data_IF_760771742388
#
_entry.id   IF_760771742388
#
_cell.length_a   1.000
_cell.length_b   1.000
_cell.length_c   1.000
_cell.angle_alpha   90.00
_cell.angle_beta   90.00
_cell.angle_gamma   90.00
#
_symmetry.space_group_name_H-M   'P 1'
#
loop_
_entity.id
_entity.type
_entity.pdbx_description
1 polymer ?
#
# COMPACT_ATOMS: atom_id res chain seq x y z
N UNK A 1 -3.47 -28.28 11.36
CA UNK A 1 -4.89 -28.33 10.89
C UNK A 1 -5.32 -26.75 10.74
N UNK A 2 -4.72 -25.37 11.34
CA UNK A 2 -5.08 -24.34 10.85
C UNK A 2 -4.46 -23.71 9.81
N UNK A 3 -3.46 -25.07 9.51
CA UNK A 3 -2.72 -24.67 8.35
C UNK A 3 -3.22 -25.29 6.70
N UNK A 4 -4.35 -26.05 7.21
CA UNK A 4 -5.40 -26.60 6.09
C UNK A 4 -6.03 -24.71 4.90
N UNK A 5 -6.53 -24.46 5.71
CA UNK A 5 -7.06 -22.83 5.08
C UNK A 5 -6.13 -22.55 4.57
N UNK A 6 -4.54 -22.73 4.69
CA UNK A 6 -3.52 -21.63 3.76
C UNK A 6 -3.68 -21.57 2.44
N UNK A 7 -3.71 -20.24 2.46
CA UNK A 7 -3.69 -19.63 1.26
C UNK A 7 -2.87 -20.59 -0.13
N UNK A 8 -3.88 -20.65 -0.96
CA UNK A 8 -3.34 -21.41 -1.97
C UNK A 8 -2.26 -20.44 -2.56
N UNK A 9 -0.77 -20.72 -2.85
CA UNK A 9 0.26 -19.69 -3.24
C UNK A 9 -0.43 -19.25 -4.41
N UNK A 10 -0.83 -18.12 -4.18
CA UNK A 10 -2.18 -17.33 -5.81
C UNK A 10 -1.06 -16.52 -6.43
N UNK A 11 0.68 -16.83 -6.31
CA UNK A 11 1.28 -15.94 -6.80
C UNK A 11 2.55 -17.22 -6.98
N UNK A 12 2.21 -18.18 -6.72
CA UNK A 12 3.16 -19.75 -7.52
C UNK A 12 3.78 -19.23 -9.01
N UNK A 13 4.99 -18.95 -9.18
CA UNK A 13 5.71 -18.52 -10.25
C UNK A 13 5.41 -16.86 -11.28
N UNK A 14 4.79 -16.00 -9.89
CA UNK A 14 4.43 -14.92 -10.59
C UNK A 14 5.83 -14.09 -11.16
N UNK A 15 6.77 -14.45 -9.95
CA UNK A 15 7.97 -13.59 -10.22
C UNK A 15 8.36 -14.44 -11.11
N UNK A 16 8.70 -15.12 -11.95
CA UNK A 16 9.13 -15.63 -13.22
C UNK A 16 8.09 -15.29 -14.60
N UNK A 17 7.42 -14.21 -14.24
CA UNK A 17 6.43 -13.37 -15.45
C UNK A 17 6.96 -12.45 -15.60
N UNK A 18 7.60 -11.83 -16.79
CA UNK A 18 8.30 -10.96 -17.22
C UNK A 18 7.24 -9.57 -17.23
N UNK A 19 5.74 -9.79 -17.39
CA UNK A 19 4.98 -8.82 -17.21
C UNK A 19 4.78 -8.30 -15.79
N UNK A 20 5.17 -8.97 -15.03
CA UNK A 20 4.97 -8.73 -13.71
C UNK A 20 6.92 -8.07 -13.29
N UNK A 21 6.30 -6.61 -12.72
CA UNK A 21 7.60 -5.94 -12.20
C UNK A 21 7.68 -6.01 -10.92
N UNK A 22 6.44 -6.40 -9.85
CA UNK A 22 6.46 -5.92 -8.64
C UNK A 22 5.65 -7.33 -8.19
N UNK A 23 6.15 -8.11 -7.18
CA UNK A 23 5.50 -9.19 -6.67
C UNK A 23 5.93 -9.35 -5.41
N UNK A 24 5.17 -9.17 -4.51
CA UNK A 24 4.98 -8.80 -2.95
C UNK A 24 4.23 -10.96 -2.60
N UNK A 25 5.02 -11.56 -1.66
CA UNK A 25 4.17 -12.94 -1.27
C UNK A 25 4.21 -13.19 0.00
N UNK A 26 3.26 -13.22 0.93
CA UNK A 26 3.18 -13.25 2.03
C UNK A 26 3.97 -12.03 3.57
N UNK A 27 3.99 -10.98 2.75
CA UNK A 27 4.84 -10.08 3.40
C UNK A 27 4.43 -9.85 4.84
N UNK A 28 5.27 -9.95 6.05
CA UNK A 28 4.65 -9.43 7.20
C UNK A 28 5.91 -8.63 7.94
N UNK A 29 5.63 -7.25 8.53
CA UNK A 29 6.07 -6.60 9.19
C UNK A 29 5.28 -6.08 10.74
N UNK A 30 6.11 -6.61 11.79
CA UNK A 30 5.98 -6.29 13.08
C UNK A 30 6.95 -5.42 13.51
N UNK A 31 6.22 -4.89 14.41
CA UNK A 31 6.99 -3.84 15.21
C UNK A 31 7.36 -4.37 16.48
N UNK A 32 8.24 -4.83 17.49
CA UNK A 32 8.25 -5.12 18.26
C UNK A 32 7.97 -3.98 19.47
N UNK A 33 6.90 -4.08 20.48
CA UNK A 33 6.82 -3.73 21.78
C UNK A 33 7.68 -3.80 23.16
N UNK A 34 8.55 -3.07 23.50
CA UNK A 34 9.79 -3.14 24.74
C UNK A 34 8.87 -2.70 25.91
N UNK A 35 8.84 -3.92 26.79
CA UNK A 35 9.14 -3.39 28.18
C UNK A 35 9.63 -1.72 28.56
N UNK A 36 8.97 -0.91 29.37
CA UNK A 36 9.97 0.07 29.91
C UNK A 36 10.95 -0.31 30.38
N UNK A 37 10.96 -1.52 31.48
CA UNK A 37 11.74 -1.33 32.70
C UNK A 37 12.94 -2.75 31.63
N UNK A 38 12.84 -3.65 31.56
CA UNK A 38 13.38 -4.68 31.09
C UNK A 38 14.29 -4.69 29.74
N UNK A 39 13.40 -4.01 28.62
CA UNK A 39 13.83 -3.69 27.19
C UNK A 39 13.34 -5.45 26.40
N UNK A 40 12.99 -6.06 27.34
CA UNK A 40 11.96 -7.37 26.86
C UNK A 40 11.20 -6.87 25.96
N UNK A 41 10.97 -7.87 24.78
CA UNK A 41 10.00 -7.47 23.71
C UNK A 41 7.95 -8.69 24.62
N UNK A 42 7.41 -7.51 24.43
CA UNK A 42 6.13 -8.08 25.63
C UNK A 42 5.22 -8.49 24.46
N UNK A 43 5.07 -8.21 22.92
CA UNK A 43 4.43 -8.21 22.15
C UNK A 43 4.80 -7.44 20.56
N UNK A 44 4.27 -7.89 20.00
CA UNK A 44 4.27 -7.15 18.38
C UNK A 44 2.84 -6.26 18.13
N UNK A 45 3.17 -5.23 17.09
CA UNK A 45 2.24 -3.96 16.29
C UNK A 45 2.48 -5.04 15.08
N UNK A 46 1.28 -5.63 14.52
CA UNK A 46 1.16 -6.29 13.21
C UNK A 46 0.84 -5.66 11.94
N UNK A 47 1.28 -4.25 11.69
CA UNK A 47 1.35 -3.71 11.23
C UNK A 47 1.33 -4.29 9.50
N UNK A 48 1.60 -5.11 9.03
CA UNK A 48 1.34 -5.70 7.84
C UNK A 48 1.73 -7.41 8.10
N UNK A 49 0.95 -8.31 8.11
CA UNK A 49 0.46 -9.66 8.33
C UNK A 49 -0.13 -10.29 6.91
N UNK A 50 0.82 -10.33 6.22
CA UNK A 50 0.71 -11.86 5.40
C UNK A 50 -0.28 -11.26 3.67
N UNK A 51 0.49 -9.85 3.48
CA UNK A 51 -0.04 -9.33 2.60
C UNK A 51 0.71 -9.83 1.22
N UNK A 52 -0.21 -10.35 -0.06
CA UNK A 52 0.32 -10.93 -1.47
C UNK A 52 -0.39 -10.25 -2.55
N UNK A 53 0.59 -9.98 -3.36
CA UNK A 53 0.06 -9.16 -4.41
C UNK A 53 0.96 -8.98 -5.26
N UNK A 54 0.52 -8.66 -6.89
CA UNK A 54 1.48 -8.52 -8.02
C UNK A 54 0.88 -6.73 -8.85
N UNK A 55 2.35 -5.87 -9.32
CA UNK A 55 1.58 -5.03 -9.73
C UNK A 55 2.51 -5.07 -11.03
N UNK A 56 2.13 -4.91 -12.50
CA UNK A 56 2.26 -5.39 -13.78
C UNK A 56 3.01 -4.01 -14.19
N UNK A 57 3.96 -4.18 -15.43
CA UNK A 57 4.57 -3.19 -15.56
C UNK A 57 3.59 -2.29 -16.65
N UNK A 58 3.82 -1.01 -16.00
CA UNK A 58 3.45 0.15 -16.55
C UNK A 58 1.99 0.44 -16.20
N UNK A 59 1.59 -0.24 -15.06
CA UNK A 59 0.39 0.25 -14.81
C UNK A 59 0.49 0.43 -13.23
N UNK A 60 -0.94 1.31 -12.48
CA UNK A 60 -1.44 1.86 -11.45
C UNK A 60 -1.60 0.75 -10.44
N UNK A 61 -0.79 0.24 -9.09
CA UNK A 61 -1.65 0.14 -8.25
C UNK A 61 -2.34 0.72 -6.95
N UNK A 62 -3.22 0.88 -6.82
CA UNK A 62 -4.14 1.63 -6.16
C UNK A 62 -3.96 0.68 -4.54
N UNK A 63 -3.38 1.51 -3.38
CA UNK A 63 -3.46 0.47 -1.94
C UNK A 63 -4.54 1.83 -1.12
N UNK A 64 -5.44 1.39 -0.64
CA UNK A 64 -6.60 2.14 -0.06
C UNK A 64 -6.83 1.73 2.16
N UNK A 65 -7.59 2.32 2.63
CA UNK A 65 -7.99 1.54 3.92
C UNK A 65 -8.00 2.67 4.64
N UNK A 66 -8.05 2.81 5.98
CA UNK A 66 -7.99 3.49 6.95
C UNK A 66 -6.72 4.04 7.62
N UNK A 67 -6.78 5.40 8.42
CA UNK A 67 -5.54 5.66 8.76
C UNK A 67 -4.76 4.74 9.53
N UNK A 68 -3.68 4.51 9.43
CA UNK A 68 -2.72 3.22 10.55
C UNK A 68 -2.93 1.80 10.47
N UNK A 69 -3.49 1.55 9.09
CA UNK A 69 -3.65 0.16 8.68
C UNK A 69 -2.69 -0.65 8.19
N UNK A 70 -1.44 0.15 7.84
CA UNK A 70 -0.23 -0.72 7.55
C UNK A 70 0.37 0.05 5.79
N UNK A 71 -0.73 0.28 5.52
CA UNK A 71 -0.34 0.87 3.83
C UNK A 71 1.06 1.54 3.68
N UNK A 72 1.23 2.55 4.15
CA UNK A 72 3.01 3.10 4.29
C UNK A 72 3.56 2.26 4.55
N UNK A 73 3.46 1.61 5.82
CA UNK A 73 4.50 0.42 6.08
C UNK A 73 5.12 -0.60 5.17
N UNK A 74 3.69 -1.13 4.04
CA UNK A 74 4.11 -1.81 3.46
C UNK A 74 4.94 -1.51 2.24
N UNK A 75 4.52 0.06 1.72
CA UNK A 75 5.59 0.67 0.52
C UNK A 75 6.95 1.07 0.97
N UNK A 76 7.43 1.17 2.32
CA UNK A 76 8.11 1.02 2.86
C UNK A 76 9.16 -0.16 2.89
N UNK A 77 8.51 -1.18 3.54
CA UNK A 77 8.84 -2.22 3.89
C UNK A 77 9.30 -3.23 2.18
N UNK A 78 8.57 -3.00 1.68
CA UNK A 78 8.79 -3.07 -0.51
C UNK A 78 10.50 -2.89 -0.52
N UNK A 79 10.12 -1.28 -0.06
CA UNK A 79 11.52 -0.36 -0.74
C UNK A 79 12.64 -0.67 -0.03
N UNK A 80 13.00 -1.55 0.88
CA UNK A 80 13.95 -1.89 1.62
C UNK A 80 14.19 -0.49 2.95
N UNK A 81 13.35 0.14 2.87
CA UNK A 81 13.54 1.31 3.96
C UNK A 81 13.24 1.07 5.46
N UNK A 82 12.57 0.07 5.61
CA UNK A 82 12.37 -0.95 6.58
C UNK A 82 12.57 -2.63 6.41
N UNK A 83 12.77 -2.98 7.70
CA UNK A 83 13.47 -4.86 7.39
C UNK A 83 11.78 -5.49 7.09
N UNK A 84 11.55 -6.26 6.94
CA UNK A 84 10.83 -7.88 7.04
C UNK A 84 10.93 -8.12 7.95
N UNK A 85 9.88 -9.14 8.47
CA UNK A 85 9.63 -9.83 9.70
C UNK A 85 9.38 -11.49 8.53
N UNK A 86 8.38 -11.56 7.62
CA UNK A 86 8.88 -12.39 6.84
C UNK A 86 8.01 -12.74 5.57
N UNK A 87 8.10 -13.41 4.41
CA UNK A 87 7.72 -12.75 3.38
C UNK A 87 8.95 -12.90 2.29
N UNK A 88 8.57 -12.50 1.04
CA UNK A 88 9.24 -12.53 -0.01
C UNK A 88 8.74 -11.15 -0.88
N UNK A 89 9.57 -9.97 -1.75
CA UNK A 89 9.41 -9.22 -2.17
C UNK A 89 10.29 -9.10 -3.56
N UNK A 90 9.76 -9.36 -4.71
CA UNK A 90 10.53 -9.07 -6.30
C UNK A 90 10.58 -8.80 -6.68
N UNK A 91 11.34 -7.93 -7.64
CA UNK A 91 11.27 -6.88 -8.45
C UNK A 91 12.00 -7.10 -9.75
N UNK A 92 11.50 -6.68 -10.61
CA UNK A 92 12.07 -7.40 -12.32
C UNK A 92 12.47 -8.81 -12.04
N UNK A 93 12.27 -9.88 -11.00
CA UNK A 93 12.40 -10.98 -10.63
C UNK A 93 13.72 -11.55 -10.00
N UNK A 94 14.10 -10.51 -8.87
CA UNK A 94 15.23 -10.30 -8.63
C UNK A 94 14.24 -10.48 -6.84
N UNK A 95 14.65 -11.09 -5.33
CA UNK A 95 14.28 -11.02 -4.50
C UNK A 95 15.14 -10.36 -4.06
N UNK A 96 14.66 -8.96 -3.74
CA UNK A 96 15.02 -7.44 -3.46
C UNK A 96 15.84 -8.24 -1.97
N UNK A 97 15.38 -8.63 -1.20
CA UNK A 97 15.69 -8.75 0.04
C UNK A 97 16.68 -9.54 0.70
N UNK A 98 17.07 -10.32 -0.83
CA UNK A 98 18.56 -11.14 -0.93
C UNK A 98 19.73 -10.45 -1.66
N UNK A 99 19.53 -9.47 -2.06
CA UNK A 99 20.62 -8.43 -2.43
C UNK A 99 21.68 -8.07 -1.79
N UNK A 100 22.67 -7.87 -1.74
CA UNK A 100 23.86 -7.57 -0.92
C UNK A 100 23.21 -5.85 -0.79
N UNK A 101 24.19 -5.26 -0.19
CA UNK A 101 24.04 -3.66 -0.19
C UNK A 101 24.50 -2.87 -0.95
N UNK A 102 25.48 -3.40 -2.11
CA UNK A 102 26.57 -2.55 -2.97
C UNK A 102 24.76 -3.13 -4.34
N UNK A 103 24.51 -3.96 -4.56
CA UNK A 103 23.52 -4.78 -5.15
C UNK A 103 21.80 -3.85 -4.87
N UNK A 104 21.54 -3.36 -3.81
CA UNK A 104 20.79 -3.03 -3.37
C UNK A 104 20.89 -1.33 -3.83
N UNK A 105 22.09 -0.53 -4.03
CA UNK A 105 22.25 -0.04 -4.58
C UNK A 105 22.16 1.02 -5.51
N UNK A 106 22.55 -0.16 -6.77
CA UNK A 106 22.84 -0.48 -7.87
C UNK A 106 21.14 -0.63 -8.60
N UNK A 107 19.95 -1.17 -7.58
CA UNK A 107 18.92 -0.97 -7.70
C UNK A 107 18.31 0.14 -7.75
N UNK A 108 18.76 0.88 -6.68
CA UNK A 108 17.98 2.26 -6.01
C UNK A 108 17.53 3.29 -7.15
N UNK A 109 18.37 3.33 -8.35
CA UNK A 109 17.67 4.51 -9.35
C UNK A 109 16.19 3.84 -10.11
N UNK A 110 15.84 2.50 -10.30
CA UNK A 110 14.96 2.08 -10.80
C UNK A 110 13.82 2.28 -10.24
N UNK A 111 13.98 2.23 -8.62
CA UNK A 111 13.10 1.97 -7.35
C UNK A 111 12.94 2.98 -6.63
N UNK A 112 12.32 4.31 -6.75
CA UNK A 112 12.12 5.47 -6.10
C UNK A 112 10.70 5.60 -5.07
N UNK A 113 10.71 6.39 -4.40
CA UNK A 113 9.38 7.61 -3.50
C UNK A 113 9.06 8.49 -3.47
N UNK A 114 8.02 8.87 -3.74
CA UNK A 114 7.78 9.87 -3.43
C UNK A 114 6.63 10.44 -2.13
N UNK A 115 6.85 11.24 -1.06
CA UNK A 115 6.81 10.95 0.27
C UNK A 115 5.51 12.17 0.44
N UNK A 116 4.67 11.74 1.06
CA UNK A 116 3.44 12.58 1.69
C UNK A 116 4.28 14.10 2.01
N UNK A 117 5.11 14.17 2.24
CA UNK A 117 5.15 15.54 3.37
C UNK A 117 6.88 15.99 2.38
N UNK A 118 6.31 17.00 1.70
CA UNK A 118 7.86 17.44 0.47
C UNK A 118 8.81 18.06 1.40
N UNK A 119 8.28 18.82 2.24
CA UNK A 119 9.41 19.19 3.59
C UNK A 119 10.71 18.40 3.84
N UNK A 120 9.92 17.21 4.53
CA UNK A 120 10.79 16.32 5.37
C UNK A 120 11.48 16.03 4.75
N UNK A 121 11.35 15.79 3.57
CA UNK A 121 12.77 14.99 2.55
C UNK A 121 13.77 15.45 1.69
N UNK A 122 13.92 16.92 2.35
CA UNK A 122 14.87 18.01 1.55
C UNK A 122 15.85 18.52 2.24
N UNK A 123 17.11 19.10 1.75
CA UNK A 123 18.01 20.00 2.57
C UNK A 123 16.95 21.27 2.03
N UNK A 124 16.32 22.19 3.02
CA UNK A 124 15.87 23.68 2.31
C UNK A 124 17.32 24.92 2.11
N UNK A 125 18.12 24.42 2.01
CA UNK A 125 19.34 24.92 1.64
C UNK A 125 20.06 24.92 0.38
N UNK A 126 19.21 23.85 -0.37
CA UNK A 126 19.09 23.37 -1.88
C UNK A 126 19.06 24.10 -2.36
N UNK A 127 19.71 24.70 -3.71
CA UNK A 127 18.66 24.97 -4.89
C UNK A 127 17.83 24.23 -5.61
N UNK A 128 16.91 23.71 -6.02
CA UNK A 128 15.80 22.87 -6.94
C UNK A 128 16.32 22.52 -8.10
N UNK A 129 17.37 22.89 -9.16
CA UNK A 129 18.17 22.06 -9.74
C UNK A 129 19.56 21.12 -9.09
N UNK A 130 19.52 21.41 -7.97
CA UNK A 130 20.51 20.28 -6.71
C UNK A 130 20.15 19.29 -6.18
N UNK A 131 18.80 19.82 -5.66
CA UNK A 131 18.08 19.05 -5.25
C UNK A 131 17.44 17.36 -5.90
N UNK A 132 17.25 18.23 -7.54
CA UNK A 132 16.76 17.26 -7.99
C UNK A 132 18.28 16.31 -8.99
N UNK A 133 19.16 17.08 -9.05
CA UNK A 133 20.69 16.23 -9.58
C UNK A 133 21.17 15.61 -8.79
N UNK A 134 21.63 15.59 -7.21
CA UNK A 134 22.43 15.61 -6.33
C UNK A 134 22.38 13.66 -6.58
N UNK A 135 21.22 12.85 -6.71
CA UNK A 135 21.23 11.49 -6.78
C UNK A 135 21.48 11.39 -8.35
N UNK A 136 21.06 12.18 -9.40
CA UNK A 136 21.89 12.31 -10.75
C UNK A 136 23.62 11.76 -10.88
N UNK A 137 24.27 13.03 -9.92
CA UNK A 137 25.39 12.41 -10.06
C UNK A 137 26.05 11.70 -9.65
N UNK A 138 25.17 11.00 -8.21
CA UNK A 138 26.17 10.58 -7.48
C UNK A 138 25.44 8.69 -8.12
N UNK A 139 24.70 8.47 -8.37
CA UNK A 139 25.00 7.36 -9.64
C UNK A 139 25.11 7.71 -10.79
N UNK A 140 25.58 8.80 -11.52
CA UNK A 140 26.26 8.45 -12.88
C UNK A 140 25.43 8.39 -13.90
N UNK A 141 24.03 8.78 -13.54
CA UNK A 141 22.94 8.75 -14.89
C UNK A 141 23.21 9.42 -16.19
N UNK A 142 23.95 10.58 -16.35
CA UNK A 142 24.44 11.33 -16.94
C UNK A 142 25.84 11.87 -17.26
N UNK A 143 26.30 12.24 -18.51
CA UNK A 143 28.04 12.71 -18.23
C UNK A 143 27.66 14.20 -17.32
N UNK A 144 28.89 14.66 -16.87
CA UNK A 144 28.81 15.97 -16.29
C UNK A 144 28.75 16.81 -17.39
N UNK A 145 28.96 16.56 -18.85
CA UNK A 145 28.63 17.79 -19.53
C UNK A 145 26.79 18.01 -20.00
N UNK A 146 26.73 17.09 -20.22
CA UNK A 146 24.85 16.88 -19.93
C UNK A 146 24.37 17.07 -18.65
N UNK A 147 24.70 17.06 -17.93
CA UNK A 147 23.67 17.13 -16.08
C UNK A 147 22.65 18.54 -16.61
N UNK A 148 23.11 19.62 -16.88
CA UNK A 148 22.23 20.75 -16.99
C UNK A 148 21.36 21.12 -17.64
N UNK A 149 21.34 20.21 -19.13
CA UNK A 149 20.24 19.76 -19.73
C UNK A 149 19.76 18.80 -19.20
N UNK A 150 20.06 17.86 -19.11
CA UNK A 150 18.93 16.61 -18.62
C UNK A 150 18.35 17.09 -17.37
N UNK A 151 18.87 17.92 -16.52
CA UNK A 151 18.25 18.89 -15.19
C UNK A 151 17.17 19.84 -15.45
N UNK A 152 17.02 20.32 -16.49
CA UNK A 152 16.67 21.21 -17.52
C UNK A 152 15.11 20.19 -18.24
N UNK A 153 15.59 19.67 -18.95
CA UNK A 153 14.62 18.37 -19.77
C UNK A 153 13.65 17.86 -18.65
N UNK A 154 13.84 17.19 -17.45
CA UNK A 154 13.14 16.87 -16.13
C UNK A 154 12.36 17.35 -15.41
N UNK A 155 12.60 18.96 -15.56
CA UNK A 155 11.77 19.97 -14.50
C UNK A 155 11.22 20.23 -15.71
N UNK A 156 11.35 20.75 -16.82
CA UNK A 156 10.03 20.97 -18.01
C UNK A 156 9.25 19.65 -17.96
N UNK A 157 9.31 18.60 -18.06
CA UNK A 157 8.37 17.19 -18.01
C UNK A 157 7.76 17.14 -16.63
N UNK A 158 7.99 17.67 -15.79
CA UNK A 158 7.03 18.08 -14.62
C UNK A 158 6.53 19.21 -14.46
N UNK A 159 6.59 20.23 -15.16
CA UNK A 159 5.89 21.53 -15.54
C UNK A 159 6.61 22.41 -14.88
N UNK A 160 7.93 22.62 -14.40
CA UNK A 160 8.67 23.28 -13.39
C UNK A 160 9.34 24.21 -14.73
N UNK A 161 9.48 25.59 -15.15
CA UNK A 161 10.68 26.13 -16.01
C UNK A 161 11.73 26.21 -15.51
N UNK A 162 12.84 26.25 -16.41
CA UNK A 162 13.94 26.44 -16.46
C UNK A 162 14.69 27.17 -15.24
N UNK A 163 14.12 28.77 -15.36
CA UNK A 163 14.75 29.85 -14.48
C UNK A 163 14.08 29.48 -13.07
N UNK A 164 13.58 28.27 -12.42
CA UNK A 164 13.30 27.73 -11.33
C UNK A 164 14.39 27.04 -10.57
N UNK A 165 15.18 27.08 -11.31
CA UNK A 165 16.58 25.75 -10.69
C UNK A 165 17.45 26.32 -9.80
N UNK A 166 17.58 27.55 -9.94
CA UNK A 166 18.11 28.26 -9.47
C UNK A 166 17.61 29.03 -8.10
N UNK A 167 16.04 28.74 -7.59
CA UNK A 167 15.50 29.04 -6.59
C UNK A 167 15.44 28.32 -5.86
N UNK A 168 14.67 27.96 -4.55
CA UNK A 168 15.16 27.46 -3.10
C UNK A 168 13.44 27.22 -2.77
N UNK A 169 13.58 26.18 -2.45
CA UNK A 169 12.04 25.19 -2.12
C UNK A 169 11.05 26.10 -1.24
N UNK A 170 11.48 27.11 -0.58
CA UNK A 170 10.84 27.92 0.61
C UNK A 170 9.97 28.87 -0.32
N UNK A 171 10.29 28.93 -1.86
CA UNK A 171 9.46 30.24 -2.37
C UNK A 171 8.49 29.71 -3.56
N UNK A 172 8.12 28.42 -3.39
CA UNK A 172 7.86 27.45 -4.15
C UNK A 172 6.12 27.52 -3.43
N UNK A 173 5.19 27.36 -3.94
CA UNK A 173 3.43 26.69 -3.80
C UNK A 173 3.57 25.44 -3.12
N UNK A 174 2.86 24.74 -2.77
CA UNK A 174 2.85 23.19 -2.29
C UNK A 174 2.70 22.56 -3.29
N UNK A 175 1.86 22.96 -4.50
CA UNK A 175 1.78 22.38 -5.90
C UNK A 175 2.92 22.10 -6.53
N UNK A 176 3.59 23.27 -6.50
CA UNK A 176 5.14 23.32 -7.45
C UNK A 176 6.04 22.23 -6.42
N UNK A 177 6.31 22.53 -5.17
CA UNK A 177 7.04 21.79 -4.56
C UNK A 177 6.75 20.24 -4.32
N UNK A 178 5.83 19.69 -5.03
CA UNK A 178 5.12 18.24 -4.91
C UNK A 178 5.63 18.23 -6.33
N UNK A 179 5.97 19.09 -7.43
CA UNK A 179 6.31 19.01 -8.65
C UNK A 179 7.74 18.40 -8.52
N UNK A 180 8.75 19.22 -7.65
CA UNK A 180 9.98 19.12 -7.31
C UNK A 180 10.17 17.44 -7.08
N UNK A 181 9.13 17.24 -6.11
CA UNK A 181 9.28 16.07 -5.80
C UNK A 181 9.35 14.60 -6.71
N UNK A 182 8.52 15.18 -7.59
CA UNK A 182 8.04 14.35 -8.58
C UNK A 182 9.34 14.24 -9.31
N UNK A 183 9.99 15.45 -9.83
CA UNK A 183 10.98 15.88 -10.83
C UNK A 183 12.53 14.83 -10.41
N UNK A 184 12.17 15.05 -9.12
CA UNK A 184 13.71 14.19 -8.17
C UNK A 184 13.56 13.07 -8.40
N UNK A 185 12.50 11.58 -8.46
CA UNK A 185 12.26 10.56 -8.55
C UNK A 185 12.73 10.42 -9.75
N UNK A 186 11.93 10.99 -10.93
CA UNK A 186 11.58 10.89 -12.37
C UNK A 186 13.17 11.18 -12.55
N UNK A 187 14.05 11.91 -12.31
CA UNK A 187 15.48 12.20 -12.28
C UNK A 187 16.24 10.93 -12.65
N UNK A 188 15.78 10.53 -12.04
CA UNK A 188 17.13 8.68 -11.80
C UNK A 188 16.33 7.57 -12.91
N UNK A 189 15.20 8.17 -13.88
CA UNK A 189 14.75 7.38 -14.85
C UNK A 189 14.55 6.05 -14.38
N UNK A 190 13.72 6.17 -13.39
CA UNK A 190 12.90 4.60 -12.60
C UNK A 190 11.89 3.96 -13.47
N UNK A 191 12.07 2.50 -13.18
CA UNK A 191 10.79 1.27 -13.32
C UNK A 191 9.63 1.74 -12.74
N UNK A 192 10.26 1.96 -11.34
CA UNK A 192 9.17 2.36 -10.20
C UNK A 192 8.84 2.98 -9.19
N UNK A 193 7.89 3.88 -8.96
CA UNK A 193 7.49 5.02 -7.99
C UNK A 193 6.59 4.49 -6.86
N UNK A 194 7.07 4.18 -5.60
CA UNK A 194 6.07 4.24 -4.48
C UNK A 194 5.10 5.73 -4.11
N UNK A 195 4.28 5.95 -4.72
CA UNK A 195 3.56 7.35 -4.11
C UNK A 195 2.59 7.49 -2.82
N UNK A 196 3.57 7.76 -1.77
CA UNK A 196 2.95 7.64 -0.18
C UNK A 196 2.52 8.70 0.05
N UNK A 197 0.72 8.77 -0.17
CA UNK A 197 0.13 10.13 0.12
C UNK A 197 0.26 11.37 -0.84
N UNK A 198 0.92 11.41 -2.29
CA UNK A 198 1.52 12.06 -2.64
C UNK A 198 0.74 13.58 -2.83
N UNK A 199 -0.80 13.63 -2.65
CA UNK A 199 -1.34 14.79 -3.05
C UNK A 199 -2.27 15.16 -1.38
N UNK A 200 -2.51 14.49 -0.25
CA UNK A 200 -2.84 14.85 1.11
C UNK A 200 -2.83 15.87 1.77
N UNK A 201 -1.47 17.05 1.25
CA UNK A 201 -1.49 18.32 2.10
C UNK A 201 -1.88 19.23 0.50
N UNK A 202 -2.36 18.94 -0.43
CA UNK A 202 -2.75 19.69 -1.50
C UNK A 202 -4.25 20.61 -1.46
N UNK A 203 -4.75 21.23 -2.06
CA UNK A 203 -6.09 21.60 -2.53
C UNK A 203 -6.45 21.20 -3.74
N UNK A 204 -7.97 20.50 -3.73
CA UNK A 204 -8.29 19.73 -4.40
C UNK A 204 -7.91 20.02 -6.34
N UNK A 205 -8.04 21.20 -6.73
CA UNK A 205 -7.78 21.58 -8.27
C UNK A 205 -6.25 21.59 -8.25
N UNK A 206 -5.21 21.73 -7.02
CA UNK A 206 -3.86 21.21 -7.26
C UNK A 206 -3.33 19.69 -7.45
N UNK A 207 -4.46 18.95 -6.66
CA UNK A 207 -4.42 17.54 -6.43
C UNK A 207 -4.62 16.75 -7.85
N UNK A 208 -5.28 17.38 -8.55
CA UNK A 208 -6.26 16.95 -9.84
C UNK A 208 -5.26 17.06 -10.74
N UNK A 209 -4.36 18.42 -10.77
CA UNK A 209 -2.79 18.73 -11.42
C UNK A 209 -1.82 17.42 -11.64
N UNK A 210 -1.84 17.34 -10.21
CA UNK A 210 -0.65 16.18 -9.96
C UNK A 210 -1.21 15.02 -10.31
N UNK A 211 -1.62 14.41 -10.45
CA UNK A 211 -2.93 13.07 -10.58
C UNK A 211 -2.41 13.22 -12.01
N UNK A 212 -3.14 13.94 -12.58
CA UNK A 212 -2.61 14.37 -14.55
C UNK A 212 -1.52 13.99 -14.45
N UNK A 213 -0.38 15.19 -14.01
CA UNK A 213 1.09 14.73 -14.44
C UNK A 213 1.54 13.51 -14.34
N UNK A 214 1.45 12.88 -13.20
CA UNK A 214 1.56 11.27 -12.92
C UNK A 214 1.32 10.08 -14.08
N UNK A 215 -0.13 10.52 -14.46
CA UNK A 215 -0.55 9.69 -15.52
C UNK A 215 0.43 10.10 -16.86
N UNK A 216 0.50 11.44 -17.15
CA UNK A 216 1.17 11.56 -18.47
C UNK A 216 2.67 11.43 -18.20
N UNK A 217 3.29 11.47 -17.10
CA UNK A 217 4.61 11.06 -17.15
C UNK A 217 4.47 8.57 -17.45
N UNK A 218 3.15 8.39 -16.71
CA UNK A 218 3.96 7.24 -16.76
C UNK A 218 3.62 6.16 -17.98
N UNK A 219 2.69 7.72 -19.07
CA UNK A 219 2.29 7.25 -20.94
C UNK A 219 3.64 7.54 -21.31
N UNK A 220 4.76 8.67 -20.96
CA UNK A 220 5.63 8.84 -21.39
C UNK A 220 6.73 8.24 -21.40
N UNK A 221 7.29 7.82 -20.07
CA UNK A 221 8.09 6.91 -19.60
C UNK A 221 8.13 5.57 -19.19
N UNK A 222 6.91 5.22 -19.56
CA UNK A 222 6.41 3.81 -19.63
C UNK A 222 6.21 3.26 -17.34
N UNK A 223 6.27 4.28 -16.61
CA UNK A 223 6.23 4.20 -15.10
C UNK A 223 5.48 3.06 -14.53
N UNK A 224 5.55 2.41 -13.72
CA UNK A 224 4.81 1.67 -13.14
C UNK A 224 4.58 2.27 -11.49
N UNK A 225 3.23 2.19 -10.98
CA UNK A 225 3.12 2.95 -9.54
C UNK A 225 2.62 1.98 -8.61
N UNK A 226 3.08 2.30 -7.29
CA UNK A 226 2.27 2.03 -6.21
C UNK A 226 1.79 3.14 -5.21
N UNK A 227 0.01 3.44 -5.54
CA UNK A 227 -0.37 4.87 -5.15
C UNK A 227 -0.99 4.57 -4.09
N UNK A 228 -0.52 4.83 -2.67
CA UNK A 228 -1.26 5.15 -1.64
C UNK A 228 -1.92 6.46 -1.12
N UNK A 229 -3.89 6.15 -1.33
CA UNK A 229 -4.08 6.72 -0.63
C UNK A 229 -5.42 6.69 0.08
N UNK A 230 -5.68 7.85 0.72
CA UNK A 230 -7.14 7.70 1.90
C UNK A 230 -8.18 8.15 0.54
N UNK A 231 -8.11 9.23 -0.03
CA UNK A 231 -9.17 9.48 -0.96
C UNK A 231 -9.08 8.16 -2.47
N UNK A 232 -10.67 8.11 -2.08
CA UNK A 232 -11.01 6.93 -3.16
C UNK A 232 -11.25 7.40 -4.51
N UNK A 233 -11.96 9.02 -4.16
CA UNK A 233 -11.82 9.28 -5.84
C UNK A 233 -10.98 9.63 -6.37
N UNK A 234 -9.43 10.09 -5.85
CA UNK A 234 -8.10 10.06 -6.41
C UNK A 234 -8.13 8.57 -6.78
N UNK A 235 -8.33 7.52 -6.15
CA UNK A 235 -7.48 5.90 -6.48
C UNK A 235 -8.19 5.77 -7.82
N UNK A 236 -9.78 5.97 -7.73
CA UNK A 236 -10.65 5.79 -8.31
C UNK A 236 -9.84 6.01 -9.82
N UNK A 237 -9.20 7.32 -9.89
CA UNK A 237 -8.69 8.63 -11.40
C UNK A 237 -7.57 7.57 -11.73
N UNK A 238 -6.79 7.13 -11.34
CA UNK A 238 -5.59 6.74 -11.45
C UNK A 238 -4.90 5.16 -11.18
N UNK A 239 -6.08 4.81 -11.10
CA UNK A 239 -5.25 3.22 -10.46
C UNK A 239 -6.18 2.17 -11.40
N UNK A 240 -4.99 1.71 -11.69
CA UNK A 240 -5.79 0.09 -12.74
C UNK A 240 -6.16 -0.77 -11.75
N UNK A 241 -5.79 -0.89 -10.92
CA UNK A 241 -5.91 -1.94 -9.73
C UNK A 241 -6.12 -1.39 -8.58
N UNK A 242 -7.23 -1.75 -7.66
CA UNK A 242 -7.42 -1.55 -6.58
C UNK A 242 -6.85 -2.61 -5.39
N UNK A 243 -6.12 -2.34 -3.76
CA UNK A 243 -6.55 -3.50 -3.03
C UNK A 243 -6.16 -2.63 -1.78
N UNK A 244 -7.69 -3.08 -1.11
CA UNK A 244 -8.05 -2.57 0.25
C UNK A 244 -7.75 -3.18 1.58
N UNK A 245 -6.55 -2.56 2.46
CA UNK A 245 -6.47 -2.88 3.55
C UNK A 245 -6.88 -2.73 4.74
N UNK A 246 -6.93 -3.81 5.76
CA UNK A 246 -7.55 -2.93 7.08
C UNK A 246 -6.75 -3.86 8.06
N UNK A 247 -6.26 -3.45 9.17
CA UNK A 247 -5.28 -3.92 10.05
C UNK A 247 -4.50 -5.06 9.73
N UNK A 248 -3.76 -4.12 8.86
CA UNK A 248 -2.29 -4.67 8.13
C UNK A 248 -2.40 -6.40 7.62
N UNK A 249 -3.90 -6.37 7.04
CA UNK A 249 -4.04 -7.45 5.99
C UNK A 249 -5.02 -6.86 4.80
N UNK A 250 -4.72 -7.10 3.31
CA UNK A 250 -5.41 -7.17 2.42
C UNK A 250 -6.86 -8.10 2.70
N UNK A 251 -8.28 -7.22 2.53
CA UNK A 251 -9.11 -7.82 2.87
C UNK A 251 -10.14 -8.01 0.91
N UNK A 252 -9.70 -6.43 0.15
CA UNK A 252 -10.19 -6.83 -1.17
C UNK A 252 -9.08 -6.46 -2.21
N UNK A 253 -9.19 -7.24 -3.61
CA UNK A 253 -7.96 -6.80 -4.47
C UNK A 253 -8.47 -7.10 -5.81
N UNK A 254 -8.86 -6.04 -6.86
CA UNK A 254 -9.56 -6.36 -8.37
C UNK A 254 -9.55 -5.21 -8.94
N UNK A 255 -9.39 -5.36 -10.17
CA UNK A 255 -9.59 -4.01 -11.01
C UNK A 255 -10.19 -3.07 -10.83
N UNK A 256 -10.07 -1.63 -11.17
CA UNK A 256 -10.46 -0.67 -10.26
C UNK A 256 -12.23 -0.64 -10.57
N UNK A 257 -12.69 -0.63 -12.06
CA UNK A 257 -13.52 -0.98 -12.56
C UNK A 257 -14.73 -1.86 -11.75
N UNK A 258 -14.27 -3.04 -11.58
CA UNK A 258 -15.09 -3.92 -10.81
C UNK A 258 -14.89 -3.73 -9.58
N UNK A 259 -14.20 -3.15 -9.19
CA UNK A 259 -14.36 -2.94 -7.59
C UNK A 259 -15.30 -1.85 -7.05
N UNK A 260 -15.10 -0.67 -7.85
CA UNK A 260 -16.21 0.51 -7.71
C UNK A 260 -17.62 -0.13 -7.70
N UNK A 261 -17.46 -0.61 -9.12
CA UNK A 261 -19.00 -1.18 -9.21
C UNK A 261 -19.69 -2.55 -8.29
N UNK A 262 -18.63 -2.80 -8.01
CA UNK A 262 -19.37 -4.30 -6.89
C UNK A 262 -18.51 -4.46 -6.17
N UNK A 263 -17.66 -3.50 -4.75
CA UNK A 263 -17.41 -4.17 -3.91
C UNK A 263 -18.20 -5.45 -3.29
N UNK A 264 -16.99 -6.32 -2.40
CA UNK A 264 -17.29 -7.58 -2.28
C UNK A 264 -17.37 -7.63 -0.20
N UNK A 265 -15.88 -7.10 -0.30
CA UNK A 265 -16.01 -7.15 1.42
C UNK A 265 -16.93 -5.89 2.08
N UNK A 266 -17.42 -6.48 3.33
CA UNK A 266 -18.28 -5.40 3.53
C UNK A 266 -18.06 -3.86 4.09
N UNK A 267 -16.35 -3.74 4.52
CA UNK A 267 -15.48 -3.01 4.81
C UNK A 267 -15.34 -1.70 3.56
N UNK A 268 -15.28 -2.60 2.44
CA UNK A 268 -15.03 -2.04 0.83
C UNK A 268 -16.02 -1.11 0.84
N UNK A 269 -17.44 -1.69 0.76
CA UNK A 269 -18.84 -1.33 1.30
C UNK A 269 -19.10 -0.07 1.77
N UNK A 270 -18.85 -0.07 2.88
CA UNK A 270 -18.61 1.00 4.00
C UNK A 270 -17.56 1.91 3.05
N UNK A 271 -16.56 1.86 2.77
CA UNK A 271 -15.35 2.65 2.72
C UNK A 271 -16.12 4.03 0.96
N UNK A 272 -16.84 3.13 0.17
CA UNK A 272 -17.12 3.73 -0.89
C UNK A 272 -18.43 3.95 -0.85
N UNK A 273 -19.27 3.44 0.09
CA UNK A 273 -20.50 4.45 0.50
C UNK A 273 -20.20 6.18 0.88
N UNK A 274 -19.35 5.92 1.28
CA UNK A 274 -18.56 7.30 2.13
C UNK A 274 -18.16 8.54 0.68
N UNK A 275 -17.81 8.16 -0.19
CA UNK A 275 -17.54 8.80 -1.74
C UNK A 275 -18.58 9.53 -1.78
N UNK A 276 -18.39 11.28 -1.78
CA UNK A 276 -18.88 12.33 -2.18
C UNK A 276 -19.87 11.95 -3.92
N UNK A 277 -20.59 12.07 -4.31
CA UNK A 277 -21.07 11.83 -5.47
C UNK A 277 -21.84 13.42 -5.80
N UNK A 278 -20.98 13.84 -7.04
CA UNK A 278 -21.47 15.45 -7.38
C UNK A 278 -22.66 15.34 -8.04
N UNK A 279 -23.61 15.20 -7.42
CA UNK A 279 -25.20 15.07 -7.75
C UNK A 279 -25.84 16.02 -6.69
N UNK A 280 -26.52 16.60 -6.42
CA UNK A 280 -27.16 17.51 -5.38
C UNK A 280 -28.15 16.93 -4.98
N UNK A 281 -29.24 15.95 -5.67
CA UNK A 281 -30.31 15.28 -6.02
C UNK A 281 -30.12 13.81 -4.99
N UNK A 282 -28.43 13.21 -5.24
CA UNK A 282 -28.14 11.97 -5.08
C UNK A 282 -28.03 11.81 -3.34
N UNK A 283 -29.49 11.15 -2.81
CA UNK A 283 -29.33 11.06 -1.27
C UNK A 283 -28.06 9.67 -0.71
N UNK A 284 -27.23 10.32 -0.41
CA UNK A 284 -26.32 9.54 0.05
C UNK A 284 -26.37 8.11 1.34
N UNK A 285 -26.84 6.85 0.48
CA UNK A 285 -26.84 6.16 1.89
C UNK A 285 -25.81 5.80 2.49
N UNK A 286 -24.97 6.59 3.04
CA UNK A 286 -23.81 5.79 3.66
C UNK A 286 -23.95 5.25 5.12
N UNK A 287 -22.79 4.08 4.59
CA UNK A 287 -22.64 3.13 5.95
C UNK A 287 -21.82 3.75 6.68
N UNK A 288 -22.65 3.17 7.99
CA UNK A 288 -21.68 3.94 9.43
C UNK A 288 -21.20 3.09 9.68
N UNK A 289 -19.86 3.05 9.53
CA UNK A 289 -19.15 2.17 11.20
C UNK A 289 -19.28 1.93 12.38
N UNK A 290 -19.81 0.62 13.07
CA UNK A 290 -19.65 1.29 14.51
C UNK A 290 -18.67 0.86 15.18
N UNK A 291 -18.47 1.39 16.36
CA UNK A 291 -16.65 1.42 16.96
C UNK A 291 -15.77 1.69 16.84
N UNK A 292 -14.51 1.91 17.38
CA UNK A 292 -13.55 2.00 17.30
C UNK A 292 -12.74 1.33 16.06
N UNK A 293 -11.78 1.57 15.63
CA UNK A 293 -10.53 0.71 14.89
C UNK A 293 -9.85 -0.32 16.03
N UNK A 294 -9.73 -1.51 16.19
CA UNK A 294 -9.08 -2.28 17.17
C UNK A 294 -7.65 -2.36 16.68
N UNK A 295 -6.80 -2.25 18.19
CA UNK A 295 -5.24 -1.79 18.38
C UNK A 295 -4.82 -3.15 17.20
N UNK A 296 -3.97 -2.92 16.30
CA UNK A 296 -2.94 -3.23 15.62
C UNK A 296 -2.03 -4.18 16.75
N UNK A 297 -1.94 -3.65 17.80
CA UNK A 297 -0.69 -4.54 18.68
C UNK A 297 -1.47 -5.56 19.23
N UNK A 298 -3.13 -5.73 19.64
CA UNK A 298 -4.30 -7.03 20.03
C UNK A 298 -5.06 -6.91 19.13
N UNK A 299 -4.55 -7.35 17.99
CA UNK A 299 -5.75 -7.40 16.66
C UNK A 299 -7.13 -8.79 17.35
N UNK A 300 -8.79 -8.33 16.62
CA UNK A 300 -9.59 -9.21 17.11
C UNK A 300 -9.04 -10.68 16.50
N UNK A 301 -9.72 -11.57 17.29
CA UNK A 301 -9.52 -13.22 16.79
C UNK A 301 -10.09 -13.00 15.14
N UNK A 302 -9.79 -14.33 14.63
CA UNK A 302 -10.40 -14.64 13.26
C UNK A 302 -10.40 -13.34 12.42
N UNK A 303 -11.69 -13.33 11.58
CA UNK A 303 -11.64 -11.94 10.81
C UNK A 303 -11.59 -10.89 11.82
N UNK A 304 -10.63 -9.95 10.69
CA UNK A 304 -10.23 -8.30 12.10
C UNK A 304 -10.97 -7.60 12.16
N UNK A 305 -12.07 -7.46 10.85
CA UNK A 305 -13.44 -6.67 10.63
C UNK A 305 -14.22 -6.92 11.19
N UNK A 306 -14.45 -8.00 12.13
CA UNK A 306 -15.73 -8.74 12.37
C UNK A 306 -16.44 -8.00 13.94
N UNK A 307 -15.59 -7.11 14.74
CA UNK A 307 -15.55 -5.76 15.60
C UNK A 307 -17.05 -5.22 15.21
N UNK A 308 -16.62 -4.88 13.43
CA UNK A 308 -16.91 -3.41 12.83
C UNK A 308 -18.27 -3.87 11.63
N UNK A 309 -18.28 -5.13 11.68
CA UNK A 309 -18.43 -5.59 10.34
C UNK A 309 -20.79 -5.78 10.66
N UNK A 310 -21.08 -5.18 10.08
CA UNK A 310 -22.50 -5.70 9.74
C UNK A 310 -23.00 -6.74 9.55
N UNK A 311 -22.64 -7.63 8.77
CA UNK A 311 -22.75 -8.75 8.28
C UNK A 311 -22.22 -10.02 8.60
N UNK A 312 -21.40 -9.86 10.11
CA UNK A 312 -21.12 -10.52 10.98
C UNK A 312 -21.76 -12.25 11.22
N UNK A 313 -20.83 -13.07 10.64
CA UNK A 313 -21.39 -14.69 11.54
C UNK A 313 -20.70 -14.98 12.55
N UNK A 314 -21.20 -16.03 13.26
CA UNK A 314 -20.68 -16.65 14.28
C UNK A 314 -18.97 -17.29 14.05
N UNK A 315 -18.81 -17.47 12.89
CA UNK A 315 -17.27 -18.08 12.19
C UNK A 315 -16.78 -16.88 12.64
N UNK A 316 -16.77 -15.70 12.16
CA UNK A 316 -15.85 -15.00 12.11
C UNK A 316 -15.40 -14.31 12.97
N UNK A 317 -15.50 -14.51 14.52
CA UNK A 317 -15.28 -14.27 15.44
C UNK A 317 -14.14 -15.02 16.29
N UNK A 318 -14.00 -16.80 15.26
CA UNK A 318 -12.84 -17.87 15.81
C UNK A 318 -12.15 -18.11 14.53
N UNK A 319 -12.85 -18.00 12.83
CA UNK A 319 -11.64 -18.13 12.16
C UNK A 319 -11.29 -16.67 11.29
N UNK A 320 -10.42 -17.00 10.93
CA UNK A 320 -9.54 -16.08 9.84
C UNK A 320 -9.99 -16.72 8.39
N UNK A 321 -10.74 -15.17 7.46
CA UNK A 321 -11.07 -15.81 6.33
C UNK A 321 -9.99 -16.35 5.50
N UNK A 322 -10.01 -17.09 4.63
CA UNK A 322 -9.07 -16.91 3.03
C UNK A 322 -8.89 -15.72 2.30
N UNK A 323 -7.93 -15.47 1.98
CA UNK A 323 -7.90 -14.69 0.65
C UNK A 323 -7.47 -14.88 -0.13
N UNK A 324 -8.72 -15.10 -1.37
CA UNK A 324 -9.51 -16.02 -2.24
C UNK A 324 -10.13 -15.15 -3.62
N UNK A 325 -9.60 -15.45 -4.86
CA UNK A 325 -10.33 -15.25 -6.02
C UNK A 325 -11.99 -16.10 -5.70
N UNK A 326 -12.76 -15.10 -6.00
CA UNK A 326 -14.04 -14.95 -6.16
C UNK A 326 -14.90 -14.73 -7.61
N UNK A 327 -14.53 -13.88 -8.03
CA UNK A 327 -14.80 -13.61 -9.13
C UNK A 327 -13.53 -13.40 -10.00
N UNK A 328 -13.44 -13.60 -11.57
CA UNK A 328 -12.47 -13.27 -12.18
C UNK A 328 -11.36 -12.09 -11.98
N UNK A 329 -10.29 -12.19 -11.68
CA UNK A 329 -9.47 -10.91 -11.06
C UNK A 329 -9.88 -10.47 -9.78
N UNK A 330 -11.01 -10.89 -8.84
CA UNK A 330 -11.63 -10.54 -8.08
C UNK A 330 -11.32 -11.17 -6.85
N UNK A 331 -10.62 -10.77 -5.61
CA UNK A 331 -10.03 -11.42 -4.33
C UNK A 331 -10.54 -10.92 -3.23
N UNK A 332 -11.05 -11.60 -2.34
CA UNK A 332 -11.79 -11.36 -1.25
C UNK A 332 -11.42 -11.99 0.26
N UNK A 333 -11.21 -11.63 1.04
CA UNK A 333 -10.76 -11.91 2.66
C UNK A 333 -12.10 -12.12 3.31
N UNK A 334 -13.74 -12.77 3.11
CA UNK A 334 -14.54 -12.65 3.55
C UNK A 334 -15.34 -13.90 3.67
N UNK A 335 -15.82 -14.70 4.88
CA UNK A 335 -16.36 -15.58 5.10
C UNK A 335 -18.51 -15.83 4.04
N UNK A 336 -18.47 -14.61 3.87
CA UNK A 336 -19.86 -14.79 3.05
C UNK A 336 -19.62 -15.30 1.40
N UNK A 337 -18.14 -15.83 0.89
CA UNK A 337 -17.90 -16.07 -0.08
C UNK A 337 -17.37 -17.44 -0.02
N UNK A 338 -17.07 -18.19 1.26
CA UNK A 338 -16.93 -19.24 1.82
C UNK A 338 -17.46 -20.38 1.06
N UNK A 339 -16.68 -21.68 0.08
CA UNK A 339 -17.86 -22.80 -0.02
C UNK A 339 -18.15 -23.74 0.82
N UNK A 340 -18.93 -24.97 0.59
CA UNK A 340 -19.58 -25.56 1.62
C UNK A 340 -18.62 -26.16 2.43
N UNK A 341 -17.07 -26.56 1.69
CA UNK A 341 -16.37 -27.37 2.13
C UNK A 341 -16.02 -26.43 3.26
N UNK A 342 -15.01 -25.18 2.66
CA UNK A 342 -15.15 -24.23 3.62
C UNK A 342 -15.39 -23.80 4.93
N UNK A 343 -17.29 -23.87 4.76
CA UNK A 343 -17.71 -23.61 5.93
C UNK A 343 -18.12 -24.97 6.97
N UNK A 344 -17.93 -26.20 6.64
CA UNK A 344 -17.67 -27.05 7.34
C UNK A 344 -16.16 -27.34 8.13
N UNK A 345 -15.62 -27.22 7.48
CA UNK A 345 -14.00 -26.21 8.04
C UNK A 345 -13.71 -25.41 9.36
N UNK A 346 -14.23 -24.62 8.71
CA UNK A 346 -14.22 -23.00 9.41
C UNK A 346 -15.32 -23.49 10.45
N UNK A 347 -16.89 -24.44 10.34
CA UNK A 347 -17.72 -24.66 11.65
C UNK A 347 -17.12 -25.46 12.70
N UNK A 348 -16.15 -26.72 12.68
CA UNK A 348 -15.25 -27.04 13.06
C UNK A 348 -14.09 -26.72 14.31
N UNK A 349 -13.64 -25.59 13.23
CA UNK A 349 -12.56 -24.42 13.75
C UNK A 349 -13.43 -23.80 15.29
N UNK A 350 -14.83 -23.26 14.79
CA UNK A 350 -15.54 -22.27 15.43
C UNK A 350 -15.89 -23.41 17.22
N UNK A 351 -16.12 -24.42 16.78
CA UNK A 351 -16.59 -25.52 17.68
C UNK A 351 -14.76 -26.03 18.83
N UNK A 352 -14.34 -25.95 18.26
CA UNK A 352 -13.10 -26.85 19.20
C UNK A 352 -12.64 -25.32 19.50
N UNK A 353 -12.82 -24.13 19.06
CA UNK A 353 -12.38 -22.68 20.10
C UNK A 353 -13.00 -22.60 21.25
N UNK A 354 -14.80 -22.49 21.05
CA UNK A 354 -15.31 -22.68 21.87
C UNK A 354 -15.08 -23.45 22.77
N UNK A 355 -15.17 -25.00 22.79
CA UNK A 355 -14.42 -25.45 23.61
C UNK A 355 -13.13 -25.55 24.36
N UNK A 356 -12.09 -24.91 23.84
CA UNK A 356 -11.22 -24.53 24.61
C UNK A 356 -11.00 -22.92 25.29
N UNK A 357 -12.07 -22.45 25.13
CA UNK A 357 -12.51 -21.31 25.77
C UNK A 357 -13.32 -21.59 27.15
N UNK A 358 -14.46 -22.54 27.18
CA UNK A 358 -15.04 -23.10 28.23
C UNK A 358 -13.92 -23.47 28.91
N UNK A 359 -12.69 -24.62 28.30
CA UNK A 359 -11.81 -25.15 29.47
C UNK A 359 -10.86 -23.73 30.41
N UNK A 360 -10.41 -23.07 29.47
CA UNK A 360 -10.00 -22.01 29.95
C UNK A 360 -10.55 -21.63 31.11
N UNK A 361 -12.01 -20.68 30.90
CA UNK A 361 -12.90 -20.14 31.86
C UNK A 361 -12.70 -21.24 33.54
N UNK A 362 -12.88 -22.44 32.76
CA UNK A 362 -13.18 -23.67 34.18
C UNK A 362 -11.89 -23.31 34.88
N UNK A 363 -10.36 -23.36 34.48
CA UNK A 363 -9.11 -23.25 34.87
C UNK A 363 -8.96 -21.91 35.62
N UNK A 364 -9.46 -21.24 35.15
CA UNK A 364 -9.42 -19.75 35.69
C UNK A 364 -10.50 -19.64 36.93
N UNK A 365 -11.82 -20.37 37.30
CA UNK A 365 -12.49 -20.16 38.00
C UNK A 365 -12.17 -21.32 39.30
N UNK A 366 -11.10 -21.83 38.90
CA UNK A 366 -10.51 -22.87 40.05
C UNK A 366 -9.56 -22.52 40.40
N UNK A 367 -8.55 -21.46 40.30
CA UNK A 367 -7.98 -20.14 40.96
C UNK A 367 -7.96 -19.23 41.38
#
# INVERSE_FOLDING_TARGET
MAEELKKADLLEGAEKNPENLLVVKNLKKYFPIKSSFFKMTVGNVKAVDGVSFTIKRGTTMGLVGESGCGKSTIGRTILRLQGKTEGEVYFNGKDLFALSKEELRKERPNIQIIFQDPYSSRSPRLPVGEIIGEAVREHGIVPPEEFDDYITRVMEACGLPEYAKGRYPHEFSGGQRQRICIARALALNPDFILCDEPVSALDVSIQAQIINLLRNLQKEFGLTYLFISHDLSVVEHISDTVGVMYLGNMVEFAETAALFKKPLHPYTEALFSAIPVPDPDFKMNRIILEGSIPSPANPPKGCKFHTRCRKCMEICKYAEPAFKEVEEGHFVACHLYNTEEENRIAERLCEEAKKNEALNKEAKAKK
#
